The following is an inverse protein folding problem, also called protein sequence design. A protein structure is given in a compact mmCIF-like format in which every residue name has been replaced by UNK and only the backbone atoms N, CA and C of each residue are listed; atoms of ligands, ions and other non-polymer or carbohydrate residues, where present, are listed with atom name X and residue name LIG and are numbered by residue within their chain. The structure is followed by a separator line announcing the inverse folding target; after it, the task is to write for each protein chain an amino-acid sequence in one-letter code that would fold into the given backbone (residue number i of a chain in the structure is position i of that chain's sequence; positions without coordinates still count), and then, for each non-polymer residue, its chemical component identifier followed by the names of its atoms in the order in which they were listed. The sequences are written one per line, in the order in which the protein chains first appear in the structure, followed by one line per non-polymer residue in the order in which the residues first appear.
data_IF_432469342273
#
_entry.id   IF_432469342273
#
_cell.length_a   1.000
_cell.length_b   1.000
_cell.length_c   1.000
_cell.angle_alpha   90.00
_cell.angle_beta   90.00
_cell.angle_gamma   90.00
#
_symmetry.space_group_name_H-M   'P 1'
#
loop_
_entity.id
_entity.type
_entity.pdbx_description
1 polymer ?
#
# COMPACT_ATOMS: atom_id res chain seq x y z
N UNK A 1 -35.83 -3.36 -4.73
CA UNK A 1 -36.54 -4.51 -5.42
C UNK A 1 -35.53 -5.60 -5.48
N UNK A 2 -35.41 -5.49 -6.84
CA UNK A 2 -34.37 -6.89 -7.33
C UNK A 2 -33.35 -7.21 -6.28
N UNK A 3 -32.47 -6.45 -5.58
CA UNK A 3 -31.78 -7.12 -4.70
C UNK A 3 -32.07 -7.49 -3.35
N UNK A 4 -33.15 -7.49 -2.54
CA UNK A 4 -34.10 -7.97 -1.59
C UNK A 4 -34.76 -9.26 -2.74
N UNK A 5 -35.39 -9.35 -3.65
CA UNK A 5 -35.71 -10.50 -4.27
C UNK A 5 -34.38 -11.52 -4.74
N UNK A 6 -33.87 -11.31 -4.96
CA UNK A 6 -32.16 -12.03 -4.91
C UNK A 6 -31.40 -11.97 -3.71
N UNK A 7 -32.01 -11.60 -1.92
CA UNK A 7 -31.57 -12.36 -1.02
C UNK A 7 -32.74 -12.98 -0.70
N UNK A 8 -33.41 -12.98 -0.70
CA UNK A 8 -35.20 -14.28 -0.68
C UNK A 8 -34.49 -15.33 -1.52
N UNK A 9 -34.12 -15.38 -2.77
CA UNK A 9 -33.80 -16.55 -3.78
C UNK A 9 -32.27 -17.78 -3.23
N UNK A 10 -32.17 -16.24 -2.90
CA UNK A 10 -30.68 -17.11 -2.24
C UNK A 10 -30.86 -17.46 -0.65
N UNK A 11 -31.56 -16.87 -0.26
CA UNK A 11 -32.11 -17.44 1.62
C UNK A 11 -32.89 -19.03 0.96
N UNK A 12 -33.69 -18.80 0.26
CA UNK A 12 -34.09 -20.08 -0.30
C UNK A 12 -33.58 -21.04 -0.62
N UNK A 13 -32.75 -20.74 -1.91
CA UNK A 13 -31.80 -22.27 -2.17
C UNK A 13 -30.58 -22.26 -1.31
N UNK A 14 -29.96 -21.65 -0.32
CA UNK A 14 -28.65 -21.70 0.33
C UNK A 14 -28.86 -21.84 1.74
N UNK A 15 -30.24 -21.62 2.43
CA UNK A 15 -30.60 -21.24 3.92
C UNK A 15 -30.00 -19.75 4.69
N UNK A 16 -30.71 -19.41 5.22
CA UNK A 16 -30.61 -18.39 6.52
C UNK A 16 -29.60 -18.01 6.93
N UNK A 17 -28.71 -18.58 7.19
CA UNK A 17 -27.71 -19.70 7.69
C UNK A 17 -26.27 -18.89 6.92
N UNK A 18 -26.41 -18.70 5.62
CA UNK A 18 -25.21 -18.41 4.99
C UNK A 18 -25.50 -16.76 4.51
N UNK A 19 -26.81 -16.05 4.87
CA UNK A 19 -26.80 -14.77 4.81
C UNK A 19 -26.21 -14.02 5.86
N UNK A 20 -24.68 -14.13 5.84
CA UNK A 20 -23.81 -13.47 6.63
C UNK A 20 -23.87 -11.88 6.40
N UNK A 21 -23.35 -11.36 7.63
CA UNK A 21 -23.15 -9.52 7.21
C UNK A 21 -22.87 -9.33 5.95
N UNK A 22 -22.06 -9.64 5.38
CA UNK A 22 -21.37 -9.40 4.17
C UNK A 22 -22.52 -9.25 2.73
N UNK A 23 -23.49 -9.87 3.48
CA UNK A 23 -24.45 -9.94 2.11
C UNK A 23 -25.42 -9.34 2.24
N UNK A 24 -25.85 -8.73 3.66
CA UNK A 24 -26.79 -7.36 4.66
C UNK A 24 -26.10 -6.43 4.11
N UNK A 25 -24.93 -6.40 4.27
CA UNK A 25 -24.40 -4.82 3.34
C UNK A 25 -24.41 -4.62 2.00
N UNK A 26 -24.83 -5.66 1.42
CA UNK A 26 -25.21 -5.40 -0.06
C UNK A 26 -26.54 -4.15 -0.52
N UNK A 27 -27.50 -4.55 1.05
CA UNK A 27 -28.68 -4.10 0.94
C UNK A 27 -28.77 -2.56 1.13
N UNK A 28 -27.69 -1.82 1.78
CA UNK A 28 -27.36 -0.68 2.23
C UNK A 28 -26.41 -0.18 1.19
N UNK A 29 -25.46 -1.13 0.22
CA UNK A 29 -24.88 -0.23 -1.07
C UNK A 29 -25.21 0.91 -1.78
N UNK A 30 -26.12 0.65 -2.34
CA UNK A 30 -26.91 1.94 -2.87
C UNK A 30 -26.80 3.27 -2.07
N UNK A 31 -27.39 3.45 -1.17
CA UNK A 31 -27.69 4.39 -0.05
C UNK A 31 -25.88 4.97 0.23
N UNK A 32 -25.54 4.07 0.25
CA UNK A 32 -24.05 4.21 0.80
C UNK A 32 -22.87 4.99 -0.29
N UNK A 33 -23.59 4.48 -1.31
CA UNK A 33 -23.00 4.93 -2.51
C UNK A 33 -23.48 6.36 -2.93
N UNK A 34 -24.54 6.46 -2.35
CA UNK A 34 -25.30 8.21 -2.52
C UNK A 34 -24.92 8.68 -1.63
N UNK A 35 -24.50 8.42 -0.19
CA UNK A 35 -23.88 9.36 0.65
C UNK A 35 -22.75 9.70 0.77
N UNK A 36 -21.71 8.46 0.02
CA UNK A 36 -20.06 8.38 0.21
C UNK A 36 -19.66 8.93 -1.26
N UNK A 37 -20.28 8.64 -2.03
CA UNK A 37 -19.87 8.72 -3.48
C UNK A 37 -19.69 6.75 -3.61
N UNK A 38 -18.61 6.80 -4.73
CA UNK A 38 -18.80 5.79 -5.93
C UNK A 38 -17.79 4.96 -4.84
N UNK A 39 -17.87 3.67 -4.99
CA UNK A 39 -17.48 2.59 -4.25
C UNK A 39 -16.02 2.47 -3.68
N UNK A 40 -15.36 3.02 -4.90
CA UNK A 40 -13.63 3.31 -4.96
C UNK A 40 -13.25 4.06 -4.00
N UNK A 41 -14.34 5.63 -3.52
CA UNK A 41 -13.83 6.65 -3.15
C UNK A 41 -13.75 6.10 -1.05
N UNK A 42 -14.48 4.97 -0.64
CA UNK A 42 -14.37 4.76 0.24
C UNK A 42 -14.66 3.51 0.78
N UNK A 43 -13.90 2.33 -0.10
CA UNK A 43 -13.66 0.65 0.27
C UNK A 43 -12.72 0.85 0.39
N UNK A 44 -12.36 0.05 1.27
CA UNK A 44 -10.72 -0.38 2.20
C UNK A 44 -10.00 -0.80 1.45
N UNK A 45 -10.36 -1.31 -0.08
CA UNK A 45 -9.38 -1.57 -1.07
C UNK A 45 -7.58 -1.22 -1.37
N UNK A 46 -8.05 -0.10 -1.67
CA UNK A 46 -6.74 1.01 -1.40
C UNK A 46 -5.88 0.75 -0.26
N UNK A 47 -6.26 0.15 0.67
CA UNK A 47 -5.52 0.27 1.90
C UNK A 47 -5.08 -1.69 1.99
N UNK A 48 -5.86 -2.17 1.59
CA UNK A 48 -5.46 -3.82 1.50
C UNK A 48 -3.74 -3.98 0.96
N UNK A 49 -3.82 -3.38 0.11
CA UNK A 49 -1.82 -3.49 -0.54
C UNK A 49 -0.97 -2.86 0.54
N UNK A 50 -1.78 -1.94 1.48
CA UNK A 50 -0.73 -1.22 2.03
C UNK A 50 -0.66 -2.33 3.90
N UNK A 51 -1.88 -2.75 4.19
CA UNK A 51 -1.29 -3.78 5.49
C UNK A 51 -0.63 -4.88 4.71
N UNK A 52 -0.19 -5.46 3.60
CA UNK A 52 0.93 -6.14 3.49
C UNK A 52 1.83 -5.70 3.30
N UNK A 53 2.75 -4.40 3.40
CA UNK A 53 3.52 -4.05 3.57
C UNK A 53 3.87 -3.70 4.90
N UNK A 54 2.86 -3.75 6.00
CA UNK A 54 3.02 -3.20 7.34
C UNK A 54 3.45 -4.58 8.05
N UNK A 55 2.32 -5.46 7.16
CA UNK A 55 2.79 -6.69 8.30
C UNK A 55 4.19 -7.07 7.59
N UNK A 56 4.50 -7.28 5.97
CA UNK A 56 6.14 -7.75 5.82
C UNK A 56 7.19 -6.53 6.64
N UNK A 57 6.60 -5.93 7.14
CA UNK A 57 7.42 -4.65 8.62
C UNK A 57 7.82 -5.50 9.71
N UNK A 58 6.87 -6.77 9.82
CA UNK A 58 7.30 -7.20 11.65
C UNK A 58 6.91 -8.64 11.64
N UNK A 59 8.06 -9.07 12.05
CA UNK A 59 8.24 -10.54 11.75
C UNK A 59 7.75 -11.58 13.04
N UNK A 60 7.75 -10.77 14.20
CA UNK A 60 6.90 -11.25 15.51
C UNK A 60 5.99 -10.24 16.37
N UNK A 61 5.54 -11.17 16.91
CA UNK A 61 4.18 -9.78 17.91
C UNK A 61 5.03 -8.99 18.90
N UNK A 62 6.12 -9.81 19.25
CA UNK A 62 7.17 -8.89 20.04
C UNK A 62 7.45 -7.34 19.72
N UNK A 63 7.55 -6.36 20.30
CA UNK A 63 7.79 -5.03 20.07
C UNK A 63 7.44 -4.43 18.53
N UNK A 64 6.16 -4.37 18.41
CA UNK A 64 5.82 -4.40 16.88
C UNK A 64 5.72 -3.27 16.37
N UNK A 65 5.68 -2.42 17.02
CA UNK A 65 6.33 -0.94 16.87
C UNK A 65 7.37 -0.41 16.48
N UNK A 66 8.14 -1.12 17.30
CA UNK A 66 9.69 -1.21 17.67
C UNK A 66 10.28 -1.49 15.51
N UNK A 67 9.87 -3.14 15.77
CA UNK A 67 10.29 -3.46 14.56
C UNK A 67 9.62 -2.71 13.02
N UNK A 68 8.56 -2.13 12.97
CA UNK A 68 7.86 -1.23 12.25
C UNK A 68 8.83 0.15 11.92
N UNK A 69 9.28 0.64 12.98
CA UNK A 69 9.86 1.73 13.02
C UNK A 69 11.72 1.83 12.54
N UNK A 70 12.27 0.63 12.86
CA UNK A 70 13.33 0.29 12.66
C UNK A 70 13.45 -0.22 11.02
N UNK A 71 12.44 -0.94 10.44
CA UNK A 71 12.67 -1.10 9.25
C UNK A 71 12.33 -0.22 7.71
N UNK A 72 11.55 0.78 8.52
CA UNK A 72 11.35 2.25 7.82
C UNK A 72 12.19 2.63 7.91
N UNK A 73 13.31 3.14 9.09
CA UNK A 73 14.36 3.57 8.75
C UNK A 73 15.89 2.78 7.72
N UNK A 74 15.84 1.44 7.80
CA UNK A 74 16.25 0.95 6.97
C UNK A 74 16.26 1.12 5.84
N UNK A 75 14.61 1.66 4.88
CA UNK A 75 14.47 1.80 4.21
C UNK A 75 14.42 3.29 3.68
N UNK A 76 14.54 4.05 4.34
CA UNK A 76 15.11 5.24 4.29
C UNK A 76 16.59 5.42 3.89
N UNK A 77 17.40 4.76 4.95
CA UNK A 77 18.93 4.75 4.21
C UNK A 77 19.36 4.40 3.07
N UNK A 78 18.74 3.28 3.07
CA UNK A 78 18.83 2.65 1.46
C UNK A 78 18.67 3.22 0.23
N UNK A 79 17.44 4.09 0.36
CA UNK A 79 17.15 5.06 -0.69
C UNK A 79 17.52 6.45 -0.74
N UNK A 80 18.27 7.03 0.20
CA UNK A 80 19.40 8.19 0.08
C UNK A 80 20.70 7.81 0.26
N UNK A 81 21.18 6.38 0.04
CA UNK A 81 22.65 5.52 -0.12
C UNK A 81 22.07 5.60 -1.71
N UNK A 82 21.34 5.15 -2.46
CA UNK A 82 20.79 4.55 -4.04
C UNK A 82 20.92 6.29 -4.58
N UNK A 83 20.59 7.86 -4.15
CA UNK A 83 20.66 9.04 -4.63
C UNK A 83 22.29 9.59 -4.56
N UNK A 84 23.24 9.17 -3.34
CA UNK A 84 24.07 9.25 -3.72
C UNK A 84 25.09 8.91 -4.52
N UNK A 85 24.84 7.30 -5.17
CA UNK A 85 26.06 6.70 -5.32
C UNK A 85 25.31 7.01 -7.55
N UNK A 86 24.05 7.65 -7.83
CA UNK A 86 23.67 8.46 -9.05
C UNK A 86 24.85 9.73 -9.27
N UNK A 87 25.00 9.81 -7.78
CA UNK A 87 25.99 11.28 -8.14
C UNK A 87 27.82 10.97 -8.50
N UNK A 88 27.92 9.98 -8.09
CA UNK A 88 29.53 9.27 -8.22
C UNK A 88 30.10 8.63 -9.31
N UNK A 89 29.52 9.01 -10.58
CA UNK A 89 29.50 8.08 -11.56
C UNK A 89 29.79 9.05 -13.14
N UNK A 90 30.61 10.33 -12.76
CA UNK A 90 31.24 11.06 -13.54
C UNK A 90 32.41 11.58 -13.16
N UNK A 91 33.36 11.04 -14.12
CA UNK A 91 34.30 11.01 -15.28
C UNK A 91 35.93 11.33 -13.69
N UNK A 92 36.80 10.50 -14.34
CA UNK A 92 38.07 10.58 -13.37
C UNK A 92 38.65 12.12 -13.78
N UNK A 93 39.42 12.66 -12.73
CA UNK A 93 40.22 14.36 -12.76
C UNK A 93 41.08 13.95 -13.64
N UNK A 94 41.36 14.66 -14.90
CA UNK A 94 42.46 13.81 -15.66
C UNK A 94 43.24 15.04 -15.25
N UNK A 95 44.46 14.35 -15.18
CA UNK A 95 45.97 14.94 -14.34
C UNK A 95 46.39 16.11 -15.60
N UNK A 96 46.06 17.27 -15.51
CA UNK A 96 46.91 18.10 -16.84
C UNK A 96 47.59 18.36 -16.15
N UNK A 97 48.99 17.98 -17.19
CA UNK A 97 50.30 18.41 -17.27
C UNK A 97 51.15 19.48 -16.68
N UNK A 98 52.01 20.07 -16.31
CA UNK A 98 52.76 20.80 -15.90
C UNK A 98 53.27 21.52 -17.25
N UNK A 99 52.88 22.62 -17.56
CA UNK A 99 54.12 23.54 -18.77
C UNK A 99 54.16 24.59 -18.45
N UNK A 100 54.98 25.63 -17.59
CA UNK A 100 55.09 26.62 -17.10
C UNK A 100 56.31 26.92 -18.16
N UNK A 101 56.44 27.73 -19.86
CA UNK A 101 57.55 27.78 -20.09
C UNK A 101 58.30 29.25 -19.96
N UNK A 102 60.03 28.92 -20.18
CA UNK A 102 60.54 29.73 -20.19
C UNK A 102 60.38 31.55 -21.00
N UNK A 103 60.73 32.00 -20.40
CA UNK A 103 61.32 33.70 -20.31
C UNK A 103 61.75 34.49 -19.53
#
# INVERSE_FOLDING_TARGET
MELLNFMNEYEWCYGCEHLVSNVHSLQHLPDDVRAHGPLGSFSAFPFESYMRQIKDSVRSGFAVAKQAAQRYAERMSFSDMLQISGLTNTTPIGATDMKIGHL
#
